data_IF_308927644122
#
_entry.id   IF_308927644122
#
_cell.length_a   1.000
_cell.length_b   1.000
_cell.length_c   1.000
_cell.angle_alpha   90.00
_cell.angle_beta   90.00
_cell.angle_gamma   90.00
#
_symmetry.space_group_name_H-M   'P 1'
#
loop_
_entity.id
_entity.type
_entity.pdbx_description
1 polymer ?
#
# COMPACT_ATOMS: atom_id res chain seq x y z
N UNK A 1 10.28 -20.64 3.52
CA UNK A 1 10.06 -19.52 4.61
C UNK A 1 11.01 -18.80 4.76
N UNK A 2 11.66 -17.48 4.44
CA UNK A 2 12.76 -16.99 5.22
C UNK A 2 12.16 -16.06 6.29
N UNK A 3 13.26 -15.78 7.53
CA UNK A 3 13.19 -14.79 8.46
C UNK A 3 14.49 -14.56 8.64
N UNK A 4 13.93 -13.05 8.71
CA UNK A 4 15.26 -12.13 8.80
C UNK A 4 15.21 -11.40 10.08
N UNK A 5 16.00 -11.36 10.65
CA UNK A 5 16.47 -10.19 12.33
C UNK A 5 17.04 -9.10 12.32
N UNK A 6 16.23 -8.12 12.96
CA UNK A 6 17.05 -7.27 12.79
C UNK A 6 17.70 -6.71 14.39
N UNK A 7 18.43 -5.70 14.35
CA UNK A 7 18.99 -5.20 15.71
C UNK A 7 17.20 -4.25 16.01
N UNK A 8 16.81 -3.79 15.36
CA UNK A 8 16.22 -3.02 16.37
C UNK A 8 14.49 -2.46 15.09
N UNK A 9 13.47 -2.25 15.84
CA UNK A 9 12.58 -1.34 14.50
C UNK A 9 12.85 -0.61 13.28
N UNK A 10 13.58 0.06 13.44
CA UNK A 10 14.18 0.89 12.61
C UNK A 10 15.17 0.40 11.36
N UNK A 11 16.23 -0.51 11.91
CA UNK A 11 17.01 -1.48 11.03
C UNK A 11 15.79 -2.24 10.27
N UNK A 12 14.41 -3.07 10.85
CA UNK A 12 13.21 -4.08 10.24
C UNK A 12 12.94 -3.11 9.08
N UNK A 13 12.68 -1.78 9.30
CA UNK A 13 11.57 -1.42 8.73
C UNK A 13 12.56 -0.57 7.54
N UNK A 14 14.13 -0.25 7.36
CA UNK A 14 14.67 -0.09 6.39
C UNK A 14 15.20 -1.09 5.26
N UNK A 15 14.92 -2.48 5.99
CA UNK A 15 15.15 -3.70 5.14
C UNK A 15 13.55 -3.94 4.37
N UNK A 16 12.70 -3.98 5.22
CA UNK A 16 11.55 -3.96 4.71
C UNK A 16 11.17 -2.62 3.39
N UNK A 17 11.82 -1.93 3.41
CA UNK A 17 11.40 -0.73 2.42
C UNK A 17 12.25 -1.00 1.24
N UNK A 18 13.43 -1.83 1.60
CA UNK A 18 14.59 -1.97 0.39
C UNK A 18 13.76 -3.15 -0.32
N UNK A 19 12.91 -4.25 0.35
CA UNK A 19 13.11 -5.58 0.40
C UNK A 19 11.60 -4.67 -1.16
N UNK A 20 10.75 -4.34 -0.78
CA UNK A 20 9.90 -3.30 -1.79
C UNK A 20 10.28 -2.37 -2.62
N UNK A 21 11.16 -1.74 -3.06
CA UNK A 21 12.07 -1.23 -3.79
C UNK A 21 12.95 -2.03 -4.95
N UNK A 22 13.07 -2.86 -4.37
CA UNK A 22 14.21 -3.56 -5.03
C UNK A 22 13.05 -5.01 -6.02
N UNK A 23 11.58 -5.09 -5.19
CA UNK A 23 10.72 -5.47 -5.92
C UNK A 23 9.73 -4.82 -6.82
N UNK A 24 9.78 -3.75 -6.93
CA UNK A 24 9.03 -2.82 -7.77
C UNK A 24 10.25 -2.55 -8.84
N UNK A 25 11.05 -2.63 -8.67
CA UNK A 25 12.44 -2.24 -9.41
C UNK A 25 12.39 -3.60 -10.46
N UNK A 26 12.25 -4.62 -10.06
CA UNK A 26 12.24 -5.76 -10.80
C UNK A 26 11.27 -6.23 -11.54
N UNK A 27 9.88 -5.37 -11.08
CA UNK A 27 8.62 -5.79 -11.80
C UNK A 27 7.50 -4.97 -11.55
N UNK A 28 8.51 -3.41 -12.31
CA UNK A 28 7.37 -2.20 -12.21
C UNK A 28 6.17 -2.18 -12.46
N UNK A 29 5.35 -3.24 -12.85
CA UNK A 29 3.56 -3.23 -12.79
C UNK A 29 3.17 -4.45 -11.41
N UNK A 30 4.47 -4.43 -10.86
CA UNK A 30 3.44 -5.16 -9.83
C UNK A 30 2.16 -4.45 -9.10
N UNK A 31 1.66 -5.40 -8.23
CA UNK A 31 0.40 -5.34 -7.21
C UNK A 31 0.97 -5.17 -6.16
N UNK A 32 0.94 -4.07 -4.92
CA UNK A 32 1.20 -3.93 -3.56
C UNK A 32 -0.14 -4.07 -2.57
N UNK A 33 0.09 -4.94 -1.84
CA UNK A 33 -0.81 -4.05 -0.76
C UNK A 33 -0.54 -3.87 0.38
N UNK A 34 -1.08 -2.75 0.81
CA UNK A 34 -0.56 -1.69 1.53
C UNK A 34 -1.72 -1.85 2.98
N UNK A 35 -0.77 -1.66 3.88
CA UNK A 35 -1.77 -2.19 5.41
C UNK A 35 -1.83 -0.95 6.10
N UNK A 36 -2.38 -0.19 6.61
CA UNK A 36 -2.94 0.28 7.65
C UNK A 36 -2.00 0.11 8.75
N UNK A 37 -1.98 1.60 9.82
CA UNK A 37 -1.31 1.29 11.31
C UNK A 37 0.18 1.47 11.74
N UNK A 38 0.48 1.90 12.82
CA UNK A 38 1.45 2.62 13.17
C UNK A 38 2.80 2.09 13.25
N UNK A 39 2.86 0.58 12.85
CA UNK A 39 3.48 -0.32 12.67
C UNK A 39 4.74 0.11 10.93
N UNK A 40 3.28 0.84 10.10
CA UNK A 40 4.37 0.50 8.64
C UNK A 40 4.49 2.12 8.78
N UNK A 41 4.33 3.50 9.30
CA UNK A 41 4.65 4.40 9.36
C UNK A 41 5.91 4.41 8.86
N UNK A 42 7.35 3.99 10.10
CA UNK A 42 8.43 3.91 9.49
C UNK A 42 9.11 3.10 8.34
N UNK A 43 7.92 2.15 7.98
CA UNK A 43 8.24 1.31 6.71
C UNK A 43 7.68 1.90 5.51
N UNK A 44 6.46 3.44 5.69
CA UNK A 44 6.56 4.27 4.45
C UNK A 44 7.55 5.74 4.37
N UNK A 45 7.68 5.45 5.67
CA UNK A 45 8.96 6.77 5.89
C UNK A 45 10.39 6.42 4.69
N UNK A 46 10.72 5.02 5.20
CA UNK A 46 11.92 4.58 4.32
C UNK A 46 11.74 4.44 2.71
N UNK A 47 10.26 3.94 2.36
CA UNK A 47 9.87 3.95 1.10
C UNK A 47 9.69 5.58 0.29
N UNK A 48 9.27 6.17 0.97
CA UNK A 48 9.10 7.19 0.22
C UNK A 48 10.69 8.03 0.30
N UNK A 49 11.59 8.07 1.43
CA UNK A 49 12.45 8.31 1.36
C UNK A 49 13.66 7.92 -0.13
N UNK A 50 13.22 6.52 -0.04
CA UNK A 50 13.86 5.78 -1.36
C UNK A 50 13.42 6.33 -2.21
N UNK A 51 12.04 6.99 -2.91
CA UNK A 51 11.59 7.16 -3.90
C UNK A 51 12.54 8.26 -3.87
N UNK A 52 12.28 9.27 -2.87
CA UNK A 52 13.01 10.84 -3.47
C UNK A 52 14.27 11.46 -3.62
N UNK A 53 14.83 9.68 -3.29
CA UNK A 53 16.36 9.80 -4.17
C UNK A 53 16.68 9.28 -5.21
N UNK A 54 15.46 8.66 -6.20
CA UNK A 54 15.64 8.21 -7.10
C UNK A 54 15.97 6.81 -7.62
N UNK A 55 15.75 6.24 -6.02
CA UNK A 55 15.99 4.96 -6.10
C UNK A 55 15.10 3.93 -6.46
N UNK A 56 13.45 4.52 -6.50
CA UNK A 56 12.42 3.25 -6.90
C UNK A 56 11.35 4.70 -7.51
N UNK A 57 10.29 4.24 -8.50
CA UNK A 57 9.48 4.77 -9.03
C UNK A 57 7.78 3.64 -9.10
N UNK A 58 6.74 4.00 -8.82
CA UNK A 58 5.88 3.59 -8.37
C UNK A 58 4.90 3.67 -9.59
N UNK A 59 5.20 4.56 -10.38
CA UNK A 59 4.41 5.00 -11.71
C UNK A 59 3.60 3.83 -12.39
N UNK A 60 3.96 2.66 -12.52
CA UNK A 60 3.79 1.29 -13.31
C UNK A 60 2.78 0.45 -12.51
N UNK A 61 2.76 0.54 -11.07
CA UNK A 61 2.87 0.04 -9.94
C UNK A 61 0.89 -0.03 -9.85
N UNK A 62 0.66 -1.03 -8.77
CA UNK A 62 -0.84 -0.58 -8.82
C UNK A 62 -0.81 -0.81 -7.15
N UNK A 63 -1.73 -0.41 -6.16
CA UNK A 63 -1.80 -0.45 -4.75
C UNK A 63 -2.91 -0.92 -4.33
N UNK A 64 -3.08 -1.89 -3.32
CA UNK A 64 -5.10 -1.69 -2.82
C UNK A 64 -4.72 -1.76 -1.48
N UNK A 65 -5.49 -1.76 -0.89
CA UNK A 65 -5.53 -1.37 1.16
C UNK A 65 -6.24 -2.96 1.11
N UNK A 66 -5.34 -3.03 1.99
CA UNK A 66 -5.91 -4.44 2.85
C UNK A 66 -7.11 -4.67 3.25
N UNK A 67 -7.75 -3.46 4.06
CA UNK A 67 -8.83 -3.65 5.07
C UNK A 67 -9.22 -2.32 5.07
N UNK A 68 -10.76 -1.67 5.33
CA UNK A 68 -11.24 -0.94 5.97
C UNK A 68 -12.67 -0.76 7.02
N UNK A 69 -12.54 0.09 7.81
CA UNK A 69 -13.48 -0.07 8.55
C UNK A 69 -14.77 0.49 8.00
N UNK A 70 -15.78 -0.74 7.84
CA UNK A 70 -17.16 -0.63 7.59
C UNK A 70 -18.22 0.52 8.11
N UNK A 71 -18.52 1.45 7.14
CA UNK A 71 -19.33 2.76 7.25
C UNK A 71 -18.44 3.72 7.70
N UNK A 72 -16.69 3.57 7.70
CA UNK A 72 -16.36 4.70 7.08
C UNK A 72 -15.88 5.20 6.03
N UNK A 73 -16.32 6.46 5.68
CA UNK A 73 -16.30 7.16 4.49
C UNK A 73 -14.31 7.42 4.22
N UNK A 74 -14.83 7.35 3.02
CA UNK A 74 -12.52 7.79 2.67
C UNK A 74 -11.77 8.63 3.04
N UNK A 75 -12.50 9.65 3.24
CA UNK A 75 -11.63 10.99 3.67
C UNK A 75 -11.76 11.55 4.99
N UNK A 76 -12.74 10.56 6.24
CA UNK A 76 -12.75 10.57 7.55
C UNK A 76 -11.54 9.83 8.47
N UNK A 77 -11.18 11.16 8.82
CA UNK A 77 -9.57 10.98 10.10
C UNK A 77 -9.25 9.60 10.70
N UNK A 78 -10.40 8.94 10.56
CA UNK A 78 -10.02 7.30 11.15
C UNK A 78 -10.26 6.37 9.86
N UNK A 79 -10.15 6.78 8.49
CA UNK A 79 -10.20 6.19 7.45
C UNK A 79 -8.64 5.27 7.42
N UNK A 80 -8.66 4.08 7.10
CA UNK A 80 -7.02 3.54 6.98
C UNK A 80 -7.00 3.87 5.21
N UNK A 81 -8.08 3.89 4.21
CA UNK A 81 -7.75 4.63 2.92
C UNK A 81 -6.74 5.55 2.99
N UNK A 82 -7.70 6.66 4.13
CA UNK A 82 -7.04 7.99 4.48
C UNK A 82 -5.52 8.20 4.86
N UNK A 83 -5.39 7.34 5.65
CA UNK A 83 -4.01 7.02 5.89
C UNK A 83 -2.92 6.45 5.61
N UNK A 84 -3.44 5.39 4.53
CA UNK A 84 -2.32 4.94 3.56
C UNK A 84 -2.22 6.05 2.78
N UNK A 85 -2.91 6.72 2.35
CA UNK A 85 -3.35 7.51 0.98
C UNK A 85 -2.13 8.66 1.27
N UNK A 86 -1.92 9.36 2.97
CA UNK A 86 -1.36 10.57 3.63
C UNK A 86 -0.05 10.09 3.47
N UNK A 87 0.30 8.56 4.43
CA UNK A 87 1.83 7.83 4.77
C UNK A 87 2.93 7.72 3.82
N UNK A 88 2.09 7.18 2.29
CA UNK A 88 3.04 7.09 1.01
C UNK A 88 2.12 7.04 -0.02
N UNK A 89 0.95 7.48 -0.60
CA UNK A 89 0.36 7.09 -1.78
C UNK A 89 0.52 8.69 -2.33
N UNK A 90 0.31 9.71 -1.84
CA UNK A 90 0.32 11.34 -2.44
C UNK A 90 2.14 11.44 -2.09
N UNK A 91 3.00 10.80 -1.24
CA UNK A 91 4.18 11.01 -1.08
C UNK A 91 5.26 10.21 -2.12
N UNK A 92 5.04 9.38 -2.97
CA UNK A 92 5.71 8.78 -4.44
C UNK A 92 4.67 8.86 -5.67
N UNK A 93 5.17 8.41 -6.40
CA UNK A 93 4.64 8.58 -8.06
C UNK A 93 4.01 7.75 -8.21
N UNK A 94 2.99 7.48 -7.80
CA UNK A 94 1.92 6.41 -8.53
C UNK A 94 0.94 7.22 -9.36
N UNK A 95 0.40 6.38 -10.54
CA UNK A 95 -0.15 6.72 -11.24
C UNK A 95 -1.72 7.16 -10.37
N UNK A 96 -2.32 8.51 -11.65
CA UNK A 96 -3.66 8.54 -10.70
C UNK A 96 -4.77 7.49 -11.16
N UNK A 97 -5.16 6.71 -10.41
CA UNK A 97 -6.05 5.80 -10.55
C UNK A 97 -5.30 4.73 -10.11
N UNK A 98 -4.40 4.36 -9.89
CA UNK A 98 -3.49 3.63 -9.33
C UNK A 98 -3.24 2.83 -8.22
N UNK A 99 -4.20 3.20 -6.92
CA UNK A 99 -4.87 2.95 -5.68
C UNK A 99 -5.98 2.85 -5.52
N UNK A 100 -6.22 1.79 -4.82
CA UNK A 100 -7.53 1.14 -4.72
C UNK A 100 -8.04 1.19 -3.23
N UNK A 101 -8.80 1.06 -2.48
CA UNK A 101 -9.59 0.79 -0.93
C UNK A 101 -10.93 0.34 -1.81
N UNK A 102 -11.15 -0.50 -0.47
CA UNK A 102 -12.63 -1.08 -0.85
C UNK A 102 -13.74 0.49 -0.67
N UNK A 103 -15.08 0.16 -0.99
CA UNK A 103 -16.36 1.22 -0.19
C UNK A 103 -16.21 0.58 0.85
N UNK A 104 -15.84 1.71 2.11
CA UNK A 104 -16.47 1.01 3.21
C UNK A 104 -18.13 1.59 3.38
N UNK A 105 -18.49 2.31 2.77
CA UNK A 105 -19.66 3.12 2.82
C UNK A 105 -20.89 2.00 1.71
N UNK A 106 -20.71 1.69 0.99
CA UNK A 106 -21.23 0.12 0.00
C UNK A 106 -22.87 0.00 0.92
N UNK A 107 -23.55 -0.02 0.02
CA UNK A 107 -24.80 -0.15 0.08
C UNK A 107 -25.26 -2.14 0.66
N UNK A 108 -24.32 -3.16 0.15
CA UNK A 108 -24.09 -4.06 0.03
C UNK A 108 -22.47 -4.33 -0.03
N UNK A 109 -21.75 -5.23 1.65
CA UNK A 109 -20.82 -4.62 1.77
C UNK A 109 -20.27 -6.33 0.87
N UNK A 110 -20.98 -7.18 0.84
CA UNK A 110 -20.60 -8.86 0.28
C UNK A 110 -20.75 -8.04 -1.28
N UNK A 111 -21.61 -7.84 -1.83
CA UNK A 111 -20.91 -7.52 -3.53
C UNK A 111 -19.82 -6.63 -3.36
N UNK A 112 -19.44 -5.81 -2.56
CA UNK A 112 -18.46 -4.88 -2.52
C UNK A 112 -17.33 -5.33 -2.51
N UNK A 113 -17.08 -6.26 -1.62
CA UNK A 113 -16.07 -7.23 -1.24
C UNK A 113 -15.76 -8.55 -2.63
N UNK A 114 -16.56 -8.82 -3.15
CA UNK A 114 -16.64 -9.51 -4.58
C UNK A 114 -16.13 -8.54 -5.74
N UNK A 115 -16.48 -7.56 -5.57
CA UNK A 115 -16.12 -6.44 -6.91
C UNK A 115 -14.55 -6.34 -6.61
N UNK A 116 -14.36 -6.04 -4.90
CA UNK A 116 -12.61 -5.84 -4.71
C UNK A 116 -11.78 -7.11 -5.57
N UNK A 117 -12.45 -8.35 -4.72
CA UNK A 117 -11.07 -9.57 -5.22
C UNK A 117 -11.42 -9.40 -6.77
N UNK A 118 -12.29 -9.08 -7.18
CA UNK A 118 -12.39 -9.04 -8.83
C UNK A 118 -11.09 -8.10 -9.28
N UNK A 119 -11.63 -6.97 -8.84
CA UNK A 119 -10.33 -5.64 -9.67
C UNK A 119 -8.41 -6.63 -8.83
N UNK A 120 -8.36 -6.92 -7.39
CA UNK A 120 -7.27 -7.39 -7.38
C UNK A 120 -6.93 -8.58 -8.70
N UNK A 121 -7.94 -9.46 -8.81
CA UNK A 121 -7.48 -10.56 -9.70
C UNK A 121 -6.95 -9.58 -11.07
N UNK A 122 -8.09 -9.09 -11.51
CA UNK A 122 -7.79 -8.32 -13.14
C UNK A 122 -6.30 -7.79 -12.97
N UNK A 123 -6.12 -6.66 -11.90
CA UNK A 123 -4.62 -6.51 -11.66
C UNK A 123 -3.58 -7.21 -11.81
N UNK A 124 -3.67 -8.59 -11.43
CA UNK A 124 -2.35 -9.45 -11.74
C UNK A 124 -2.27 -10.57 -10.74
N UNK A 125 -2.87 -10.19 -9.25
CA UNK A 125 -3.19 -10.62 -8.07
C UNK A 125 -1.77 -10.23 -7.11
N UNK A 126 -2.09 -10.04 -6.03
CA UNK A 126 -1.20 -9.85 -5.11
C UNK A 126 0.13 -10.77 -4.56
#
# INVERSE_FOLDING_TARGET
MRVVIEPNPAAAARFAARCVAEWVTRKPECVLALAAGATMVPVYREVVALHRRDRVSFARARAFDLDEYAGLASDDPRSFARFVREQVVEQVDFAAGHHFAPDACAADLDAECARYEAAIVSAGGL
#
